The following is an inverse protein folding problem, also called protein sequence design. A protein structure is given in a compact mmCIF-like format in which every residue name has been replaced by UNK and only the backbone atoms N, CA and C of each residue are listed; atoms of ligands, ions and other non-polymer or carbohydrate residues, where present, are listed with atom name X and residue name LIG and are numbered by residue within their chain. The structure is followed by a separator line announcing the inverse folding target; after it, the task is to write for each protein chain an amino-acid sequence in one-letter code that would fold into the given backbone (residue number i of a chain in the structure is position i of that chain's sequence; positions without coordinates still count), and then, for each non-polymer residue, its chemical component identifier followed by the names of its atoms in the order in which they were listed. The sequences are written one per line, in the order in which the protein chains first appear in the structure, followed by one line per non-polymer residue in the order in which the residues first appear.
data_IF_940146742133
#
_entry.id   IF_940146742133
#
_cell.length_a   1.000
_cell.length_b   1.000
_cell.length_c   1.000
_cell.angle_alpha   90.00
_cell.angle_beta   90.00
_cell.angle_gamma   90.00
#
_symmetry.space_group_name_H-M   'P 1'
#
loop_
_entity.id
_entity.type
_entity.pdbx_description
1 polymer ?
#
# COMPACT_ATOMS: atom_id res chain seq x y z
N UNK A 1 -27.69 -14.56 -32.16
CA UNK A 1 -26.99 -14.35 -31.56
C UNK A 1 -26.87 -13.29 -30.82
N UNK A 2 -27.29 -12.98 -29.25
CA UNK A 2 -27.18 -12.23 -28.52
C UNK A 2 -26.67 -12.03 -27.80
N UNK A 3 -25.40 -11.04 -27.48
CA UNK A 3 -24.65 -11.06 -26.25
C UNK A 3 -25.80 -10.22 -25.13
N UNK A 4 -25.60 -11.38 -23.71
CA UNK A 4 -25.86 -10.65 -22.77
C UNK A 4 -24.92 -10.15 -22.22
N UNK A 5 -24.97 -8.80 -21.83
CA UNK A 5 -23.75 -7.90 -20.78
C UNK A 5 -24.74 -7.17 -19.77
N UNK A 6 -24.75 -7.97 -18.56
CA UNK A 6 -25.36 -7.66 -17.17
C UNK A 6 -24.59 -6.42 -16.59
N UNK A 7 -25.30 -5.31 -16.74
CA UNK A 7 -24.76 -4.10 -15.85
C UNK A 7 -25.37 -4.18 -14.54
N UNK A 8 -24.11 -3.75 -13.75
CA UNK A 8 -24.91 -3.41 -12.11
C UNK A 8 -25.14 -1.74 -12.32
N UNK A 9 -26.35 -1.69 -11.91
CA UNK A 9 -27.34 -0.73 -11.61
C UNK A 9 -26.46 -0.60 -9.91
N UNK A 10 -25.75 0.69 -9.91
CA UNK A 10 -25.89 2.10 -8.65
C UNK A 10 -26.60 2.73 -8.68
N UNK A 11 -27.80 2.10 -7.64
CA UNK A 11 -28.93 3.66 -7.36
C UNK A 11 -27.69 4.30 -6.52
N UNK A 12 -27.67 5.97 -7.41
CA UNK A 12 -27.03 6.97 -6.59
C UNK A 12 -28.37 7.99 -6.12
N UNK A 13 -28.58 8.19 -5.21
CA UNK A 13 -30.19 9.24 -4.80
C UNK A 13 -29.20 10.35 -4.07
N UNK A 14 -29.44 11.76 -5.41
CA UNK A 14 -29.25 13.31 -5.05
C UNK A 14 -30.05 13.20 -4.77
N UNK A 15 -30.39 14.21 -3.59
CA UNK A 15 -30.78 15.79 -3.12
C UNK A 15 -32.50 15.44 -2.99
N UNK A 16 -32.68 15.77 -1.68
CA UNK A 16 -34.15 16.49 -0.94
C UNK A 16 -33.55 17.34 -0.36
N UNK A 17 -33.85 18.85 -0.25
CA UNK A 17 -33.36 19.91 0.42
C UNK A 17 -34.61 20.55 1.05
N UNK A 18 -33.94 20.12 2.94
CA UNK A 18 -34.82 20.74 3.32
C UNK A 18 -33.93 22.00 4.55
N UNK A 19 -34.39 23.07 4.59
CA UNK A 19 -33.70 24.03 6.03
C UNK A 19 -34.93 23.56 7.27
N UNK A 20 -33.58 23.43 8.00
CA UNK A 20 -34.34 23.07 9.41
C UNK A 20 -33.07 23.45 10.21
N UNK A 21 -33.20 24.48 10.62
CA UNK A 21 -32.33 25.50 11.85
C UNK A 21 -32.23 24.33 12.82
N UNK A 22 -31.35 23.57 13.21
CA UNK A 22 -31.33 23.09 14.70
C UNK A 22 -30.13 23.48 15.84
N UNK A 23 -30.42 23.97 16.81
CA UNK A 23 -28.90 24.88 17.72
C UNK A 23 -27.69 23.93 17.83
N UNK A 24 -26.34 24.24 17.99
CA UNK A 24 -25.92 23.09 18.38
C UNK A 24 -25.21 22.49 19.46
N UNK A 25 -25.71 21.03 19.72
CA UNK A 25 -25.31 20.43 21.20
C UNK A 25 -23.92 19.69 20.75
N UNK A 26 -22.97 20.89 21.13
CA UNK A 26 -21.98 20.62 21.47
C UNK A 26 -21.33 18.98 21.81
N UNK A 27 -21.46 17.95 21.38
CA UNK A 27 -20.84 17.17 21.97
C UNK A 27 -19.53 16.57 20.93
N UNK A 28 -18.28 16.87 21.92
CA UNK A 28 -17.05 17.14 21.43
C UNK A 28 -16.43 15.66 21.25
N UNK A 29 -16.64 15.08 20.49
CA UNK A 29 -16.13 14.13 19.85
C UNK A 29 -14.92 14.19 19.17
N UNK A 30 -13.69 14.55 20.44
CA UNK A 30 -12.34 14.90 19.71
C UNK A 30 -11.84 13.88 18.46
N UNK A 31 -12.08 14.11 17.03
CA UNK A 31 -11.65 13.64 16.03
C UNK A 31 -10.11 13.54 16.70
N UNK A 32 -9.51 12.25 16.81
CA UNK A 32 -8.56 12.31 16.99
C UNK A 32 -7.29 12.25 16.11
N UNK A 33 -7.23 13.60 15.50
CA UNK A 33 -6.11 13.53 14.51
C UNK A 33 -4.69 12.59 14.63
N UNK A 34 -5.01 11.60 13.70
CA UNK A 34 -4.30 10.62 13.34
C UNK A 34 -2.20 11.29 14.14
N UNK A 35 -1.60 10.53 14.82
CA UNK A 35 -0.45 11.72 15.41
C UNK A 35 -0.09 11.13 14.18
N UNK A 36 0.45 12.48 13.26
CA UNK A 36 1.20 12.44 12.19
C UNK A 36 3.11 11.98 12.73
N UNK A 37 3.30 10.39 12.11
CA UNK A 37 4.63 9.82 12.93
C UNK A 37 5.82 10.85 12.21
N UNK A 38 6.26 11.29 13.12
CA UNK A 38 7.43 12.21 13.13
C UNK A 38 7.88 11.85 12.64
N UNK A 39 8.99 11.91 11.67
CA UNK A 39 10.25 11.42 10.84
C UNK A 39 11.13 11.95 11.96
N UNK A 40 12.21 10.34 12.40
CA UNK A 40 13.01 10.20 13.21
C UNK A 40 14.01 10.34 12.12
N UNK A 41 15.13 11.21 12.71
CA UNK A 41 16.90 11.98 11.95
C UNK A 41 17.64 11.46 12.64
N UNK A 42 18.49 10.67 12.29
CA UNK A 42 19.70 10.30 13.01
C UNK A 42 20.91 11.18 12.11
N UNK A 43 21.61 11.59 13.03
CA UNK A 43 23.30 12.46 12.56
C UNK A 43 24.19 11.09 11.87
N UNK A 44 24.44 11.76 11.05
CA UNK A 44 25.72 11.01 10.38
C UNK A 44 27.11 10.97 10.54
N UNK A 45 27.32 12.31 9.95
CA UNK A 45 28.45 12.68 9.96
C UNK A 45 28.66 14.62 10.20
N UNK A 46 29.18 15.09 10.85
CA UNK A 46 29.87 16.51 10.70
C UNK A 46 30.82 17.10 9.97
N UNK A 47 30.88 17.81 8.62
CA UNK A 47 31.74 18.17 8.14
C UNK A 47 32.39 20.10 8.41
N UNK A 48 33.57 20.14 8.20
CA UNK A 48 34.00 21.51 8.41
C UNK A 48 33.69 22.27 7.05
N UNK A 49 33.56 21.48 5.63
CA UNK A 49 33.34 22.49 5.08
C UNK A 49 31.85 22.08 3.95
N UNK A 50 31.05 23.15 3.72
CA UNK A 50 30.22 23.07 2.87
C UNK A 50 30.05 22.41 1.82
N UNK A 51 31.25 22.72 1.20
CA UNK A 51 31.75 22.06 -0.48
C UNK A 51 31.55 20.51 -0.11
N UNK A 52 32.13 19.76 0.54
CA UNK A 52 32.85 18.35 1.03
C UNK A 52 31.06 17.85 1.47
N UNK A 53 30.16 17.94 1.69
CA UNK A 53 28.83 17.86 1.91
C UNK A 53 28.14 17.80 0.62
N UNK A 54 28.14 18.92 -0.01
CA UNK A 54 27.38 19.15 -1.67
C UNK A 54 28.27 17.28 -2.56
N UNK A 55 29.61 17.72 -2.37
CA UNK A 55 30.06 16.55 -3.16
C UNK A 55 30.07 15.36 -2.94
N UNK A 56 29.72 14.87 -1.50
CA UNK A 56 29.13 13.73 -1.24
C UNK A 56 27.41 13.34 -1.65
N UNK A 57 27.02 14.38 -1.81
CA UNK A 57 25.23 14.37 -1.96
C UNK A 57 25.60 13.82 -3.16
N UNK A 58 26.57 14.75 -4.01
CA UNK A 58 26.37 14.49 -5.78
C UNK A 58 27.12 13.48 -6.44
N UNK A 59 28.18 12.82 -5.02
CA UNK A 59 28.52 11.35 -5.79
C UNK A 59 27.79 10.32 -5.48
N UNK A 60 27.03 10.21 -3.89
CA UNK A 60 25.78 9.26 -3.95
C UNK A 60 24.74 9.88 -5.36
N UNK A 61 24.60 10.64 -5.88
CA UNK A 61 23.69 10.36 -7.38
C UNK A 61 21.98 9.92 -7.34
N UNK A 62 22.11 9.81 -5.67
CA UNK A 62 20.63 9.38 -5.31
C UNK A 62 19.30 10.49 -4.91
N UNK A 63 20.18 11.70 -4.48
CA UNK A 63 19.62 12.69 -4.01
C UNK A 63 19.09 13.94 -4.54
N UNK A 64 17.91 14.26 -4.62
CA UNK A 64 17.39 15.57 -5.03
C UNK A 64 17.21 16.85 -4.51
N UNK A 65 17.62 17.76 -4.23
CA UNK A 65 16.78 18.77 -2.95
C UNK A 65 15.32 18.94 -3.74
N UNK A 66 15.27 19.33 -2.22
CA UNK A 66 13.22 19.57 -1.92
C UNK A 66 13.07 21.19 -2.00
N UNK A 67 13.55 21.47 -0.51
CA UNK A 67 12.90 22.60 0.36
C UNK A 67 14.16 23.46 1.13
N UNK A 68 14.40 24.31 1.29
CA UNK A 68 15.75 24.56 2.33
C UNK A 68 14.58 25.86 3.43
N UNK A 69 15.20 25.43 4.50
CA UNK A 69 14.35 26.44 5.73
C UNK A 69 15.86 27.14 6.01
N UNK A 70 15.18 28.31 6.10
CA UNK A 70 16.44 29.28 7.38
C UNK A 70 15.45 29.79 8.44
N UNK A 71 15.91 29.58 9.57
CA UNK A 71 15.30 30.21 10.11
C UNK A 71 16.98 31.56 11.25
N UNK A 72 16.22 32.08 12.38
CA UNK A 72 17.33 33.11 12.09
C UNK A 72 18.91 32.38 12.87
N UNK A 73 18.73 31.60 13.19
CA UNK A 73 19.97 30.94 13.81
C UNK A 73 20.31 29.74 13.08
N UNK A 74 19.86 29.53 12.04
CA UNK A 74 20.19 27.92 10.98
C UNK A 74 19.73 27.83 9.74
N UNK A 75 20.23 27.45 8.88
CA UNK A 75 19.63 26.67 7.77
C UNK A 75 19.30 25.42 7.47
N UNK A 76 18.50 24.60 7.08
CA UNK A 76 18.27 23.06 6.81
C UNK A 76 17.99 23.12 5.61
N UNK A 77 18.51 22.21 4.42
CA UNK A 77 18.16 22.18 3.11
C UNK A 77 17.96 20.48 3.22
N UNK A 78 16.89 20.51 2.98
CA UNK A 78 16.18 19.01 2.82
C UNK A 78 16.24 18.42 1.43
N UNK A 79 16.99 17.25 1.31
CA UNK A 79 17.04 15.95 0.22
C UNK A 79 16.15 14.80 0.40
N UNK A 80 15.56 14.50 -0.61
CA UNK A 80 14.48 13.26 -1.33
C UNK A 80 15.73 12.30 -2.25
N UNK A 81 15.10 11.51 -2.18
CA UNK A 81 15.50 10.31 -3.05
C UNK A 81 14.92 10.51 -4.46
N UNK A 82 16.01 10.22 -5.39
CA UNK A 82 15.21 10.78 -6.68
C UNK A 82 15.08 9.51 -8.16
N UNK A 83 14.65 8.27 -7.02
CA UNK A 83 15.09 6.86 -7.82
C UNK A 83 13.71 6.57 -7.59
N UNK A 84 12.45 7.15 -7.48
CA UNK A 84 11.04 6.61 -7.52
C UNK A 84 10.33 7.73 -8.80
N UNK A 85 9.70 6.94 -9.45
CA UNK A 85 9.10 7.18 -10.56
C UNK A 85 7.94 8.22 -10.86
N UNK A 86 7.15 8.90 -11.17
CA UNK A 86 5.90 9.98 -11.04
C UNK A 86 4.92 9.18 -10.28
N UNK A 87 4.63 8.41 -10.38
CA UNK A 87 3.14 7.82 -9.77
C UNK A 87 3.10 6.58 -8.74
N UNK A 88 4.35 6.21 -8.79
CA UNK A 88 4.79 5.26 -7.34
C UNK A 88 4.53 6.05 -6.13
N UNK A 89 4.59 5.22 -4.55
CA UNK A 89 4.71 5.55 -3.35
C UNK A 89 6.29 6.28 -3.32
N UNK A 90 5.91 7.67 -2.83
CA UNK A 90 7.27 8.59 -3.04
C UNK A 90 8.64 7.54 -2.00
N UNK A 91 9.88 7.43 -1.72
CA UNK A 91 10.71 7.12 -0.96
C UNK A 91 10.96 7.54 0.45
N UNK A 92 10.48 6.54 1.34
CA UNK A 92 10.55 7.21 2.39
C UNK A 92 12.29 7.92 3.20
N UNK A 93 12.86 7.06 2.45
CA UNK A 93 14.08 7.84 2.62
C UNK A 93 14.59 9.52 2.43
N UNK A 94 15.16 9.93 3.05
CA UNK A 94 15.41 11.33 2.90
C UNK A 94 16.71 11.94 4.00
N UNK A 95 17.11 13.26 3.63
CA UNK A 95 18.79 13.69 4.21
C UNK A 95 18.03 14.83 4.71
N UNK A 96 18.65 15.31 5.31
CA UNK A 96 19.09 17.22 5.77
C UNK A 96 20.60 17.68 6.06
N UNK A 97 20.44 18.96 5.93
CA UNK A 97 21.80 19.15 6.29
C UNK A 97 21.64 20.51 6.62
N UNK A 98 22.01 20.71 8.02
CA UNK A 98 22.23 21.30 9.18
C UNK A 98 23.49 22.25 8.80
N UNK A 99 23.46 23.52 8.49
CA UNK A 99 24.12 24.64 8.59
C UNK A 99 24.51 24.99 10.11
N UNK A 100 25.35 25.07 10.59
CA UNK A 100 25.28 25.39 12.42
C UNK A 100 26.24 27.16 12.15
N UNK A 101 25.61 28.28 12.59
CA UNK A 101 25.97 29.73 12.74
C UNK A 101 27.23 29.64 14.05
N UNK A 102 27.01 29.07 14.40
CA UNK A 102 28.32 28.75 15.71
C UNK A 102 29.57 28.83 14.88
N UNK A 103 30.27 27.30 14.39
CA UNK A 103 30.85 26.84 14.74
C UNK A 103 31.13 26.35 12.68
N UNK A 104 30.55 27.31 12.11
CA UNK A 104 30.86 27.47 10.68
C UNK A 104 30.41 25.72 10.46
N UNK A 105 30.45 24.73 11.08
CA UNK A 105 30.46 23.48 10.51
C UNK A 105 28.98 22.98 9.77
N UNK A 106 28.87 21.88 9.24
CA UNK A 106 27.72 21.66 8.72
C UNK A 106 27.67 19.68 9.14
N UNK A 107 26.39 19.73 9.56
CA UNK A 107 25.62 18.30 10.07
C UNK A 107 24.97 17.56 9.37
N UNK A 108 25.40 16.34 8.34
CA UNK A 108 24.30 15.40 7.44
C UNK A 108 23.39 14.60 8.89
N UNK A 109 22.52 14.35 8.26
CA UNK A 109 21.17 13.92 8.95
C UNK A 109 20.46 12.69 7.91
N UNK A 110 19.85 11.40 8.46
CA UNK A 110 18.91 10.52 7.65
C UNK A 110 18.11 9.91 8.43
N UNK A 111 17.13 10.27 7.60
CA UNK A 111 15.82 9.49 8.20
C UNK A 111 15.97 7.78 8.64
N UNK A 112 15.75 7.42 9.32
CA UNK A 112 15.85 5.74 9.82
C UNK A 112 15.06 4.94 8.47
N UNK A 113 14.02 5.76 8.18
CA UNK A 113 13.60 4.70 6.94
C UNK A 113 14.48 4.31 5.95
N UNK A 114 14.94 2.87 5.38
CA UNK A 114 14.94 2.48 4.06
C UNK A 114 14.68 3.04 3.00
N UNK A 115 15.49 2.78 1.95
CA UNK A 115 15.28 3.01 0.59
C UNK A 115 14.05 1.72 0.10
N UNK A 116 12.91 2.44 -0.15
CA UNK A 116 11.56 1.54 -0.38
C UNK A 116 11.43 1.00 -1.72
N UNK A 117 12.48 1.42 -3.05
CA UNK A 117 12.47 1.40 -4.63
C UNK A 117 13.30 0.43 -4.59
N UNK A 118 13.73 -0.17 -3.78
CA UNK A 118 15.06 -0.76 -4.56
C UNK A 118 14.62 -2.55 -4.92
N UNK A 119 14.37 -2.79 -5.99
CA UNK A 119 14.45 -3.96 -6.59
C UNK A 119 16.13 -4.43 -6.24
N UNK A 120 17.02 -3.68 -6.05
CA UNK A 120 18.48 -4.38 -5.80
C UNK A 120 18.82 -4.45 -4.20
N UNK A 121 17.77 -3.92 -3.55
CA UNK A 121 18.50 -4.81 -1.99
C UNK A 121 18.47 -6.03 -2.19
N UNK A 122 17.16 -6.64 -2.38
CA UNK A 122 17.17 -8.01 -2.41
C UNK A 122 18.16 -9.23 -3.29
N UNK A 123 18.43 -8.53 -4.27
CA UNK A 123 19.55 -9.02 -5.59
C UNK A 123 21.31 -8.58 -4.91
N UNK A 124 21.67 -7.62 -3.87
CA UNK A 124 22.34 -7.14 -3.40
C UNK A 124 22.63 -8.10 -2.18
N UNK A 125 21.74 -8.83 -1.43
CA UNK A 125 21.59 -9.09 0.04
C UNK A 125 21.65 -10.98 -0.98
N UNK A 126 21.50 -11.68 -1.79
CA UNK A 126 21.43 -12.57 -2.27
C UNK A 126 23.08 -12.48 -2.85
N UNK A 127 23.41 -11.51 -3.66
CA UNK A 127 24.83 -11.50 -4.10
C UNK A 127 26.07 -11.45 -2.80
N UNK A 128 25.60 -10.92 -2.05
CA UNK A 128 26.98 -11.09 -0.78
C UNK A 128 26.37 -12.73 -0.02
N UNK A 129 25.77 -13.29 -0.12
CA UNK A 129 25.58 -14.75 0.32
C UNK A 129 25.92 -15.22 -0.78
N UNK A 130 26.59 -14.73 -1.91
CA UNK A 130 26.94 -15.82 -3.11
C UNK A 130 26.11 -16.74 -3.48
N UNK A 131 24.52 -16.58 -3.51
CA UNK A 131 23.30 -16.87 -4.17
C UNK A 131 23.39 -16.20 -5.76
N UNK A 132 22.78 -16.98 -6.68
CA UNK A 132 22.40 -16.77 -8.23
C UNK A 132 21.24 -15.91 -7.65
N UNK A 133 21.38 -14.42 -8.71
CA UNK A 133 20.26 -13.69 -8.82
C UNK A 133 19.13 -14.85 -9.29
N UNK A 134 17.38 -15.14 -8.83
CA UNK A 134 16.49 -15.51 -9.29
C UNK A 134 15.91 -15.03 -10.35
N UNK A 135 15.56 -15.60 -10.96
CA UNK A 135 14.59 -14.86 -12.89
C UNK A 135 13.17 -14.48 -12.17
N UNK A 136 12.80 -13.68 -12.62
CA UNK A 136 11.55 -13.20 -12.47
C UNK A 136 10.63 -14.48 -12.41
N UNK A 137 10.58 -15.37 -13.42
CA UNK A 137 9.70 -16.42 -13.32
C UNK A 137 9.79 -17.42 -12.44
N UNK A 138 10.90 -18.02 -12.28
CA UNK A 138 11.60 -18.71 -10.92
C UNK A 138 10.72 -18.17 -9.88
N UNK A 139 10.87 -16.92 -9.31
CA UNK A 139 9.96 -16.20 -8.24
C UNK A 139 8.50 -16.52 -8.63
N UNK A 140 7.90 -15.58 -9.35
CA UNK A 140 6.44 -16.30 -9.64
C UNK A 140 6.25 -17.97 -9.43
N UNK A 141 6.88 -18.64 -10.02
CA UNK A 141 6.35 -20.23 -9.78
C UNK A 141 6.82 -20.34 -8.57
N UNK A 142 7.62 -19.86 -7.58
CA UNK A 142 8.07 -20.31 -6.42
C UNK A 142 7.24 -19.47 -5.50
N UNK A 143 6.67 -18.17 -5.68
CA UNK A 143 5.36 -17.69 -5.03
C UNK A 143 4.43 -18.92 -5.08
N UNK A 144 3.85 -19.11 -6.72
CA UNK A 144 2.52 -20.19 -6.83
C UNK A 144 2.88 -21.49 -6.20
N UNK A 145 3.78 -22.05 -5.97
CA UNK A 145 3.57 -23.20 -5.40
C UNK A 145 3.82 -23.27 -4.04
N UNK A 146 4.14 -22.05 -3.68
CA UNK A 146 3.96 -21.74 -1.74
C UNK A 146 2.52 -21.63 -1.31
N UNK A 147 1.72 -20.23 -2.65
CA UNK A 147 0.54 -20.42 -1.96
C UNK A 147 -0.38 -21.50 -2.23
N UNK A 148 -0.37 -22.38 -3.48
CA UNK A 148 -0.54 -23.77 -3.26
C UNK A 148 -0.25 -24.25 -1.89
N UNK A 149 0.68 -24.27 -1.02
CA UNK A 149 1.04 -25.58 -0.59
C UNK A 149 0.52 -24.90 0.57
N UNK A 150 0.66 -23.70 1.16
CA UNK A 150 -0.26 -23.04 1.99
C UNK A 150 -1.69 -22.72 2.29
N UNK A 151 -2.55 -22.13 1.22
CA UNK A 151 -2.92 -21.84 1.28
C UNK A 151 -4.37 -22.56 0.21
N UNK A 152 -4.06 -23.77 -0.31
CA UNK A 152 -4.50 -24.08 -1.71
C UNK A 152 -4.49 -23.65 -2.91
N UNK A 153 -5.30 -24.23 -3.55
CA UNK A 153 -5.57 -23.45 -5.32
C UNK A 153 -6.46 -21.98 -5.15
N UNK A 154 -5.73 -20.99 -6.04
CA UNK A 154 -6.58 -19.69 -5.99
C UNK A 154 -7.74 -20.31 -6.75
N UNK A 155 -8.66 -21.35 -7.19
CA UNK A 155 -9.49 -21.08 -8.07
C UNK A 155 -10.32 -22.54 -6.92
N UNK A 156 -11.88 -22.22 -6.69
CA UNK A 156 -12.44 -23.12 -6.04
C UNK A 156 -13.61 -23.54 -7.07
N UNK A 157 -14.07 -24.94 -7.24
CA UNK A 157 -15.15 -25.07 -7.95
C UNK A 157 -16.09 -24.39 -7.34
N UNK A 158 -17.69 -24.48 -8.48
CA UNK A 158 -19.09 -24.50 -7.77
C UNK A 158 -19.30 -25.26 -6.52
N UNK A 159 -19.19 -26.58 -6.50
CA UNK A 159 -18.88 -27.46 -5.60
C UNK A 159 -18.67 -27.59 -4.36
N UNK A 160 -17.07 -26.91 -4.33
CA UNK A 160 -16.49 -26.20 -3.42
C UNK A 160 -16.82 -25.46 -2.75
N UNK A 161 -17.53 -24.31 -3.26
CA UNK A 161 -17.64 -23.45 -3.14
C UNK A 161 -19.22 -23.04 -2.21
N UNK A 162 -20.40 -24.02 -2.91
CA UNK A 162 -21.30 -24.28 -2.52
C UNK A 162 -21.13 -25.03 -1.15
N UNK A 163 -20.38 -26.34 -1.10
CA UNK A 163 -19.76 -26.52 0.73
C UNK A 163 -19.38 -25.72 1.45
N UNK A 164 -18.43 -25.26 1.25
CA UNK A 164 -17.37 -24.14 2.15
C UNK A 164 -18.75 -22.68 2.66
N UNK A 165 -20.07 -22.41 1.56
CA UNK A 165 -21.08 -21.90 1.95
C UNK A 165 -22.19 -22.38 2.88
N UNK A 166 -22.25 -23.87 2.89
CA UNK A 166 -23.26 -24.41 3.90
C UNK A 166 -22.14 -24.66 5.52
N UNK A 167 -20.57 -25.05 5.01
CA UNK A 167 -20.00 -25.19 6.29
C UNK A 167 -19.70 -23.43 7.40
N UNK A 168 -20.04 -22.66 6.25
CA UNK A 168 -19.97 -21.11 6.91
C UNK A 168 -20.93 -20.28 7.47
N UNK A 169 -22.51 -21.12 7.15
CA UNK A 169 -23.29 -20.30 7.66
C UNK A 169 -23.41 -19.84 8.98
N UNK A 170 -23.06 -20.69 9.83
CA UNK A 170 -23.17 -20.01 11.34
C UNK A 170 -22.23 -18.99 11.61
N UNK A 171 -22.41 -18.11 12.49
CA UNK A 171 -21.60 -16.65 12.73
C UNK A 171 -20.58 -17.55 14.34
N UNK A 172 -19.34 -17.21 13.74
CA UNK A 172 -18.46 -17.51 14.25
C UNK A 172 -18.35 -16.61 15.73
N UNK A 173 -17.68 -17.55 16.70
CA UNK A 173 -17.05 -16.07 18.06
C UNK A 173 -16.14 -15.54 17.73
N UNK A 174 -15.41 -16.09 16.85
CA UNK A 174 -14.14 -15.24 16.22
C UNK A 174 -14.61 -14.19 14.95
N UNK A 175 -14.51 -12.69 15.30
CA UNK A 175 -14.78 -11.30 14.80
C UNK A 175 -13.94 -11.37 13.08
N UNK A 176 -12.39 -12.48 13.65
CA UNK A 176 -11.90 -12.04 12.51
C UNK A 176 -11.88 -13.53 11.44
N UNK A 177 -13.03 -14.21 11.67
CA UNK A 177 -13.52 -15.31 10.47
C UNK A 177 -14.68 -14.92 9.83
N UNK A 178 -14.14 -15.26 8.29
CA UNK A 178 -15.41 -15.00 7.27
C UNK A 178 -16.20 -15.94 7.65
N UNK A 179 -17.74 -15.62 7.61
CA UNK A 179 -18.96 -15.99 7.41
C UNK A 179 -19.86 -15.69 6.27
N UNK A 180 -21.08 -17.00 6.19
CA UNK A 180 -21.67 -16.36 4.88
C UNK A 180 -23.41 -16.22 5.62
N UNK A 181 -23.60 -15.00 5.05
CA UNK A 181 -24.88 -14.25 5.48
C UNK A 181 -26.32 -14.87 5.06
N UNK A 182 -25.82 -14.83 3.55
CA UNK A 182 -26.67 -15.84 2.46
C UNK A 182 -26.75 -15.73 1.49
N UNK A 183 -26.90 -17.06 0.69
CA UNK A 183 -26.48 -17.85 -0.87
C UNK A 183 -27.62 -18.50 -1.07
N UNK A 184 -27.87 -18.40 -2.54
CA UNK A 184 -28.69 -19.00 -2.69
C UNK A 184 -28.06 -19.13 -4.84
N UNK A 185 -29.04 -20.77 -4.69
CA UNK A 185 -28.16 -21.52 -5.99
C UNK A 185 -29.57 -22.01 -7.00
N UNK A 186 -29.81 -21.23 -8.30
CA UNK A 186 -30.53 -21.41 -8.56
C UNK A 186 -29.87 -22.86 -9.90
N UNK A 187 -30.12 -23.51 -10.40
CA UNK A 187 -30.63 -24.58 -11.53
C UNK A 187 -31.48 -23.98 -12.33
N UNK A 188 -30.89 -24.06 -13.75
CA UNK A 188 -31.46 -24.11 -15.00
C UNK A 188 -32.52 -25.26 -15.30
N UNK A 189 -33.32 -25.65 -14.79
CA UNK A 189 -34.51 -26.79 -15.00
C UNK A 189 -34.41 -27.18 -16.54
N UNK A 190 -34.14 -28.54 -17.28
CA UNK A 190 -34.26 -28.40 -18.51
C UNK A 190 -35.83 -28.72 -18.77
N UNK A 191 -36.41 -27.65 -19.76
CA UNK A 191 -37.28 -27.75 -19.98
C UNK A 191 -37.81 -28.96 -20.80
N UNK A 192 -38.60 -29.82 -19.93
CA UNK A 192 -39.44 -31.33 -20.15
C UNK A 192 -39.92 -30.77 -21.62
N UNK A 193 -39.75 -30.50 -22.30
CA UNK A 193 -40.56 -30.97 -23.80
C UNK A 193 -41.38 -31.90 -24.03
N UNK A 194 -42.23 -32.88 -22.71
CA UNK A 194 -42.38 -34.17 -23.26
C UNK A 194 -43.81 -34.11 -22.92
N UNK A 195 -44.60 -33.36 -23.21
CA UNK A 195 -46.11 -33.09 -23.14
C UNK A 195 -47.00 -32.85 -24.94
N UNK A 196 -46.76 -33.57 -25.93
CA UNK A 196 -48.35 -33.42 -26.49
C UNK A 196 -47.83 -34.73 -27.48
N UNK A 197 -48.13 -36.40 -27.12
CA UNK A 197 -48.71 -37.31 -27.66
C UNK A 197 -49.37 -37.82 -27.33
N UNK A 198 -51.03 -37.60 -26.88
CA UNK A 198 -52.11 -38.70 -26.91
C UNK A 198 -53.56 -38.01 -26.43
N UNK A 199 -54.24 -38.13 -27.75
CA UNK A 199 -55.69 -38.58 -27.80
C UNK A 199 -56.06 -38.38 -29.24
#
# INVERSE_FOLDING_TARGET
MTQAQLIAHYFSDSDNNIDMEIQPSIDNETIERKKQNRRKWIPLCTYSDKNDVIKKINDDGIWSKTHTNATNERKRTYYRCNQVKLHEKPCPASIHVLYHSENECVTMYKTENDHLHNESRSIEILQEKGLPIPKKQQLSSYLISLRKKYYGASTISLDELEAWCQRNSLIPDDDDKPWVLKYQIEYEDEINEDDDNKK
#
